data_IF_068946922143
#
_entry.id   IF_068946922143
#
_cell.length_a   1.000
_cell.length_b   1.000
_cell.length_c   1.000
_cell.angle_alpha   90.00
_cell.angle_beta   90.00
_cell.angle_gamma   90.00
#
_symmetry.space_group_name_H-M   'P 1'
#
loop_
_entity.id
_entity.type
_entity.pdbx_description
1 polymer ?
#
# COMPACT_ATOMS: atom_id res chain seq x y z
N UNK A 1 -11.56 21.95 -1.83
CA UNK A 1 -10.74 21.38 -2.10
C UNK A 1 -11.22 20.91 -3.24
N UNK A 2 -10.77 21.58 -4.76
CA UNK A 2 -11.29 21.00 -5.60
C UNK A 2 -10.41 19.67 -5.94
N UNK A 3 -10.33 18.70 -7.09
CA UNK A 3 -9.63 17.25 -7.50
C UNK A 3 -8.33 17.62 -7.37
N UNK A 4 -7.40 18.59 -8.17
CA UNK A 4 -6.38 18.47 -8.57
C UNK A 4 -5.87 18.94 -7.07
N UNK A 5 -6.09 19.55 -5.76
CA UNK A 5 -5.68 19.72 -4.70
C UNK A 5 -5.59 18.36 -3.62
N UNK A 6 -6.63 17.64 -4.19
CA UNK A 6 -7.10 16.58 -3.24
C UNK A 6 -5.51 14.95 -4.01
N UNK A 7 -5.27 15.41 -5.02
CA UNK A 7 -4.53 14.43 -5.90
C UNK A 7 -2.94 14.84 -5.11
N UNK A 8 -2.86 16.26 -5.80
CA UNK A 8 -1.62 16.34 -5.15
C UNK A 8 -1.20 16.27 -3.96
N UNK A 9 -1.86 16.15 -2.89
CA UNK A 9 -1.53 16.30 -1.17
C UNK A 9 -1.55 14.46 -1.18
N UNK A 10 -2.38 13.88 -1.79
CA UNK A 10 -2.46 12.29 -1.97
C UNK A 10 -0.72 11.99 -2.44
N UNK A 11 -0.54 12.66 -3.47
CA UNK A 11 1.09 12.10 -3.93
C UNK A 11 2.19 12.83 -3.12
N UNK A 12 1.80 13.37 -2.81
CA UNK A 12 3.02 14.55 -1.36
C UNK A 12 2.63 13.58 -0.25
N UNK A 13 1.89 12.88 0.15
CA UNK A 13 2.09 12.08 1.21
C UNK A 13 2.54 10.76 0.55
N UNK A 14 2.68 10.21 -0.34
CA UNK A 14 3.09 9.09 -0.98
C UNK A 14 4.66 9.08 -0.83
N UNK A 15 5.17 10.72 -1.40
CA UNK A 15 6.51 11.17 -1.79
C UNK A 15 7.18 11.05 -0.43
N UNK A 16 6.59 11.24 0.78
CA UNK A 16 6.56 11.13 1.88
C UNK A 16 7.66 9.87 2.58
N UNK A 17 6.61 8.53 2.19
CA UNK A 17 6.92 7.40 2.68
C UNK A 17 7.90 6.82 1.76
N UNK A 18 8.01 7.53 -0.02
CA UNK A 18 8.67 6.78 -0.95
C UNK A 18 10.35 7.10 -0.06
N UNK A 19 10.57 8.63 0.16
CA UNK A 19 11.62 9.18 0.52
C UNK A 19 12.42 8.09 2.27
N UNK A 20 11.46 8.13 3.11
CA UNK A 20 11.60 6.86 4.28
C UNK A 20 11.88 5.62 3.87
N UNK A 21 11.22 4.89 2.95
CA UNK A 21 11.42 3.53 2.41
C UNK A 21 12.88 3.38 1.53
N UNK A 22 13.66 4.62 0.67
CA UNK A 22 14.20 4.49 -0.10
C UNK A 22 16.01 5.43 0.86
N UNK A 23 15.82 5.73 1.93
CA UNK A 23 16.74 6.19 2.33
C UNK A 23 17.93 4.77 3.33
N UNK A 24 19.12 4.79 2.76
CA UNK A 24 19.96 4.00 3.50
C UNK A 24 19.90 4.11 5.04
N UNK A 25 19.53 3.57 6.08
CA UNK A 25 20.05 3.56 7.43
C UNK A 25 21.17 2.63 7.68
N UNK A 26 22.48 3.44 8.40
CA UNK A 26 23.36 2.67 9.07
C UNK A 26 23.00 1.99 10.17
N UNK A 27 21.93 1.91 10.51
CA UNK A 27 21.89 1.48 12.12
C UNK A 27 20.35 1.14 12.47
N UNK A 28 19.53 1.70 11.91
CA UNK A 28 18.16 1.73 12.23
C UNK A 28 16.74 2.05 10.98
N UNK A 29 16.29 0.95 10.83
CA UNK A 29 15.04 0.54 9.79
C UNK A 29 14.00 1.68 10.13
N UNK A 30 13.74 2.47 9.45
CA UNK A 30 12.92 3.40 9.49
C UNK A 30 11.41 3.25 9.85
N UNK A 31 10.45 3.72 10.74
CA UNK A 31 9.27 3.36 11.13
C UNK A 31 8.34 4.03 9.77
N UNK A 32 7.61 3.03 9.24
CA UNK A 32 6.58 3.70 7.56
C UNK A 32 5.09 4.26 8.30
N UNK A 33 5.23 3.19 9.61
CA UNK A 33 3.76 3.28 10.01
C UNK A 33 3.02 4.88 9.90
N UNK A 34 3.23 5.59 10.59
CA UNK A 34 3.10 6.99 10.83
C UNK A 34 2.63 7.55 9.48
N UNK A 35 3.57 7.23 8.90
CA UNK A 35 3.51 8.04 7.18
C UNK A 35 2.04 7.04 6.28
N UNK A 36 2.08 5.76 6.45
CA UNK A 36 1.32 5.03 5.52
C UNK A 36 -0.30 5.36 6.57
N UNK A 37 -0.31 5.78 7.77
CA UNK A 37 -1.67 6.16 8.40
C UNK A 37 -2.08 7.32 8.06
N UNK A 38 -0.76 8.56 7.54
CA UNK A 38 -1.28 9.48 6.74
C UNK A 38 -1.99 9.34 6.05
N UNK A 39 -1.49 8.51 5.06
CA UNK A 39 -2.47 8.24 3.59
C UNK A 39 -3.81 7.62 3.83
N UNK A 40 -3.80 6.78 4.49
CA UNK A 40 -5.12 6.11 4.94
C UNK A 40 -5.86 7.16 5.61
N UNK A 41 -5.68 7.81 6.64
CA UNK A 41 -6.84 8.89 7.41
C UNK A 41 -7.07 9.99 6.18
N UNK A 42 -5.96 10.20 5.23
CA UNK A 42 -6.41 10.99 4.46
C UNK A 42 -7.16 10.60 3.06
N UNK A 43 -7.05 9.26 3.49
CA UNK A 43 -8.10 9.15 2.02
C UNK A 43 -9.60 8.77 2.63
N UNK A 44 -9.72 8.37 3.48
CA UNK A 44 -10.93 7.91 4.70
C UNK A 44 -11.72 9.31 4.99
N UNK A 45 -10.61 10.39 5.41
CA UNK A 45 -11.35 11.56 5.93
C UNK A 45 -11.99 12.60 4.53
N UNK A 46 -11.78 11.92 3.11
CA UNK A 46 -12.19 12.48 1.85
C UNK A 46 -12.74 11.50 0.84
N UNK A 47 -13.46 10.45 1.25
CA UNK A 47 -13.87 9.28 0.98
C UNK A 47 -14.80 9.72 -0.28
N UNK A 48 -15.39 11.36 -0.38
CA UNK A 48 -16.23 11.54 -1.43
C UNK A 48 -15.04 11.80 -3.18
N UNK A 49 -14.20 11.97 -2.88
CA UNK A 49 -12.90 11.29 -3.95
C UNK A 49 -12.71 9.89 -4.15
N UNK A 50 -13.28 9.23 -3.56
CA UNK A 50 -12.80 7.90 -3.77
C UNK A 50 -12.58 7.61 -5.25
N UNK A 51 -12.67 7.55 -5.87
CA UNK A 51 -12.32 7.20 -7.50
C UNK A 51 -11.46 7.89 -7.95
N UNK A 52 -10.73 9.06 -7.82
CA UNK A 52 -9.35 9.48 -7.58
C UNK A 52 -8.13 8.78 -6.76
N UNK A 53 -8.61 8.69 -5.95
CA UNK A 53 -7.60 7.47 -5.04
C UNK A 53 -7.83 6.13 -6.01
N UNK A 54 -8.89 5.64 -6.23
CA UNK A 54 -8.38 4.21 -7.03
C UNK A 54 -7.80 4.49 -8.08
N UNK A 55 -8.07 5.51 -8.89
CA UNK A 55 -7.20 6.09 -10.13
C UNK A 55 -5.79 6.18 -9.78
N UNK A 56 -5.43 6.97 -8.51
CA UNK A 56 -4.05 6.77 -8.45
C UNK A 56 -3.53 5.56 -7.98
N UNK A 57 -4.19 4.82 -7.28
CA UNK A 57 -3.37 3.43 -7.06
C UNK A 57 -3.35 2.94 -8.07
N UNK A 58 -4.32 2.98 -8.77
CA UNK A 58 -4.19 1.72 -10.19
C UNK A 58 -2.85 2.34 -10.78
N UNK A 59 -2.48 3.93 -10.97
CA UNK A 59 -0.93 4.41 -11.63
C UNK A 59 0.12 3.48 -10.62
N UNK A 60 -0.31 3.54 -9.91
CA UNK A 60 0.93 2.50 -8.90
C UNK A 60 0.92 1.16 -9.01
N UNK A 61 -0.13 0.27 -9.38
CA UNK A 61 -0.47 -0.91 -9.29
C UNK A 61 -0.16 -1.35 -10.86
N UNK A 62 -0.12 -0.64 -11.51
CA UNK A 62 0.39 -0.71 -12.92
C UNK A 62 1.83 -0.20 -13.41
N UNK A 63 2.63 0.07 -12.64
CA UNK A 63 4.35 0.45 -12.42
C UNK A 63 4.60 1.96 -12.84
N UNK A 64 2.96 2.48 -13.89
CA UNK A 64 3.10 4.12 -14.27
C UNK A 64 4.04 4.86 -13.04
N UNK A 65 3.72 4.83 -11.87
CA UNK A 65 4.14 5.81 -10.96
C UNK A 65 5.15 5.08 -10.09
N UNK A 66 6.29 4.99 -9.83
CA UNK A 66 7.40 4.21 -8.76
C UNK A 66 6.75 4.60 -7.30
N UNK A 67 6.61 3.60 -6.86
CA UNK A 67 6.25 3.80 -5.28
C UNK A 67 6.64 2.65 -4.42
N UNK A 68 7.14 2.84 -3.28
CA UNK A 68 7.03 1.94 -1.95
C UNK A 68 5.62 1.25 -2.17
N UNK A 69 6.33 -0.65 -1.98
CA UNK A 69 4.93 -1.35 -2.03
C UNK A 69 4.24 -1.13 -0.81
N UNK A 70 4.71 -0.95 0.39
CA UNK A 70 4.13 -0.70 1.30
C UNK A 70 3.07 0.08 1.31
N UNK A 71 2.59 0.93 0.67
CA UNK A 71 1.83 1.80 0.66
C UNK A 71 0.51 1.47 0.08
N UNK A 72 0.85 0.37 -1.32
CA UNK A 72 -0.17 0.02 -1.52
C UNK A 72 -1.11 -1.22 -0.51
N UNK A 73 -0.05 -2.05 -0.14
CA UNK A 73 -0.29 -3.36 0.93
C UNK A 73 -0.75 -2.37 2.39
N UNK A 74 -0.08 -1.82 2.75
CA UNK A 74 -0.85 -1.29 3.63
C UNK A 74 -2.43 -0.82 3.47
N UNK A 75 -2.18 0.32 2.53
CA UNK A 75 -3.90 0.96 1.98
C UNK A 75 -4.73 -0.01 1.92
N UNK A 76 -4.72 -1.04 0.94
CA UNK A 76 -5.39 -1.67 0.43
C UNK A 76 -5.57 -2.99 1.33
N UNK A 77 -5.21 -3.12 2.04
CA UNK A 77 -5.58 -4.38 3.60
C UNK A 77 -6.85 -3.76 3.74
N UNK A 78 -7.01 -2.66 4.42
CA UNK A 78 -8.31 -1.54 5.30
C UNK A 78 -9.40 -1.41 3.82
N UNK A 79 -9.04 -0.63 2.77
CA UNK A 79 -9.62 -0.02 1.63
C UNK A 79 -10.14 -1.17 1.05
N UNK A 80 -9.27 -1.81 0.69
CA UNK A 80 -9.70 -3.31 -0.18
C UNK A 80 -10.54 -3.04 -1.44
N UNK A 81 -9.66 -1.90 -2.78
CA UNK A 81 -10.50 -1.51 -3.56
C UNK A 81 -9.92 -2.43 -4.61
N UNK A 82 -11.14 -3.60 -5.21
CA UNK A 82 -11.16 -4.54 -5.96
C UNK A 82 -10.13 -4.18 -7.61
N UNK A 83 -10.34 -2.70 -8.14
CA UNK A 83 -9.94 -1.91 -9.26
C UNK A 83 -8.51 -2.28 -9.04
N UNK A 84 -8.02 -1.80 -8.05
CA UNK A 84 -6.30 -1.53 -7.39
C UNK A 84 -5.58 -3.61 -7.38
N UNK A 85 -6.29 -4.36 -7.32
CA UNK A 85 -5.94 -5.44 -7.73
C UNK A 85 -6.12 -5.99 -8.74
N UNK A 86 -7.44 -6.07 -9.38
CA UNK A 86 -7.24 -6.37 -10.80
C UNK A 86 -6.63 -5.21 -12.04
N UNK A 87 -5.74 -4.39 -11.31
CA UNK A 87 -4.73 -3.65 -11.84
C UNK A 87 -3.46 -4.47 -12.10
N UNK A 88 -3.18 -4.45 -10.70
CA UNK A 88 -2.16 -5.49 -10.53
C UNK A 88 -2.05 -6.91 -10.91
N UNK A 89 -3.32 -7.82 -10.97
CA UNK A 89 -3.26 -8.85 -11.83
C UNK A 89 -2.60 -8.66 -13.17
N UNK A 90 -3.25 -7.91 -14.34
CA UNK A 90 -3.64 -7.31 -15.44
C UNK A 90 -1.95 -6.83 -16.05
N UNK A 91 -1.27 -6.00 -14.85
CA UNK A 91 0.01 -5.52 -15.09
C UNK A 91 0.71 -6.81 -15.48
N UNK A 92 0.74 -7.76 -14.65
CA UNK A 92 1.34 -9.38 -14.27
C UNK A 92 1.38 -9.83 -15.41
N UNK A 93 0.30 -10.06 -15.44
CA UNK A 93 -0.15 -10.39 -17.20
C UNK A 93 0.24 -10.62 -18.15
N UNK A 94 0.32 -8.80 -18.58
CA UNK A 94 0.85 -8.05 -19.61
C UNK A 94 2.33 -8.17 -19.54
N UNK A 95 2.95 -8.13 -17.82
CA UNK A 95 4.88 -8.49 -18.52
C UNK A 95 5.30 -9.49 -18.86
N UNK A 96 3.62 -10.77 -18.93
CA UNK A 96 4.54 -12.09 -19.78
C UNK A 96 4.20 -13.44 -18.28
N UNK A 97 3.67 -13.22 -17.18
CA UNK A 97 2.73 -13.73 -16.02
C UNK A 97 4.42 -14.58 -15.61
N UNK A 98 3.78 -15.62 -15.14
CA UNK A 98 5.09 -16.74 -14.42
C UNK A 98 6.30 -16.56 -14.99
N UNK A 99 6.26 -16.86 -16.35
CA UNK A 99 7.16 -16.91 -17.43
C UNK A 99 8.13 -15.98 -18.07
N UNK A 100 7.22 -14.98 -18.24
CA UNK A 100 7.74 -13.96 -18.75
C UNK A 100 8.35 -12.54 -17.68
N UNK A 101 7.59 -12.64 -15.95
CA UNK A 101 7.94 -11.77 -15.23
C UNK A 101 8.08 -12.19 -14.16
N UNK A 102 9.07 -13.41 -13.41
CA UNK A 102 9.14 -14.13 -12.52
C UNK A 102 9.32 -13.46 -11.28
N UNK A 103 10.20 -12.18 -11.82
CA UNK A 103 10.61 -10.72 -10.02
C UNK A 103 9.08 -10.27 -10.01
N UNK A 104 8.10 -10.50 -10.47
CA UNK A 104 6.85 -9.72 -10.29
C UNK A 104 5.71 -10.65 -9.39
N UNK A 105 6.34 -11.92 -9.28
CA UNK A 105 5.73 -12.87 -8.71
C UNK A 105 5.24 -12.25 -7.19
N UNK A 106 6.50 -11.85 -6.46
CA UNK A 106 6.53 -11.97 -4.73
C UNK A 106 5.54 -11.24 -5.02
N UNK A 107 5.62 -10.02 -5.71
CA UNK A 107 4.73 -8.30 -5.33
C UNK A 107 3.94 -8.64 -5.79
N UNK A 108 3.14 -9.49 -6.47
CA UNK A 108 1.87 -9.62 -6.61
C UNK A 108 1.18 -10.25 -5.81
N UNK A 109 1.87 -11.40 -5.20
CA UNK A 109 1.66 -12.38 -4.18
C UNK A 109 1.27 -11.68 -2.87
N UNK A 110 2.12 -10.49 -2.31
CA UNK A 110 1.88 -10.25 -1.35
C UNK A 110 0.58 -8.72 -2.20
N UNK A 111 0.52 -8.89 -2.87
CA UNK A 111 -0.84 -7.40 -2.86
C UNK A 111 -1.75 -8.92 -2.98
N UNK A 112 -2.11 -9.78 -3.56
CA UNK A 112 -3.50 -10.64 -3.55
C UNK A 112 -3.73 -11.16 -1.95
N UNK A 113 -2.24 -11.30 -1.26
CA UNK A 113 -2.72 -11.83 0.85
C UNK A 113 -3.13 -10.86 0.77
N UNK A 114 -3.12 -9.63 1.14
CA UNK A 114 -3.35 -8.44 1.19
C UNK A 114 -5.08 -8.10 1.78
N UNK A 115 -5.74 -8.68 0.37
CA UNK A 115 -7.02 -9.06 0.09
C UNK A 115 -7.86 -10.00 0.83
N UNK A 116 -7.25 -11.39 1.03
CA UNK A 116 -7.56 -12.86 1.26
C UNK A 116 -6.88 -13.44 2.75
N UNK A 117 -5.66 -12.53 2.82
CA UNK A 117 -5.86 -13.23 4.25
C UNK A 117 -5.85 -12.73 5.38
N UNK A 118 -6.69 -13.45 6.62
CA UNK A 118 -6.90 -13.17 7.93
C UNK A 118 -6.78 -14.46 9.11
N UNK A 119 -5.10 -14.02 9.61
CA UNK A 119 -4.72 -12.47 10.13
C UNK A 119 -4.00 -12.24 8.74
N UNK A 120 -3.84 -11.17 8.40
CA UNK A 120 -2.97 -10.60 7.06
C UNK A 120 -1.17 -10.79 7.84
N UNK A 121 -0.74 -11.62 6.92
CA UNK A 121 1.02 -12.03 7.59
C UNK A 121 1.52 -11.16 7.95
N UNK A 122 1.83 -9.88 7.39
CA UNK A 122 2.85 -8.93 7.58
C UNK A 122 2.00 -7.82 8.46
N UNK A 123 0.89 -8.28 9.00
CA UNK A 123 0.47 -7.52 10.07
C UNK A 123 1.27 -6.87 11.57
N UNK A 124 1.99 -8.11 11.69
CA UNK A 124 3.39 -7.94 12.52
C UNK A 124 4.22 -6.19 12.70
N UNK A 125 4.67 -6.38 11.29
CA UNK A 125 5.22 -5.22 10.88
C UNK A 125 4.40 -3.86 11.65
N UNK A 126 2.93 -3.84 11.70
CA UNK A 126 2.48 -2.22 12.04
C UNK A 126 1.50 -2.43 13.31
N UNK A 127 1.50 -1.69 14.43
CA UNK A 127 0.63 -1.99 15.76
C UNK A 127 -0.47 -1.74 15.23
N UNK A 128 -1.14 -0.79 13.96
CA UNK A 128 -2.38 -0.74 13.37
C UNK A 128 -2.97 -1.78 13.30
N UNK A 129 -2.37 -2.57 12.53
CA UNK A 129 -3.17 -3.95 12.16
C UNK A 129 -2.83 -5.34 12.90
N UNK A 130 -1.38 -5.41 13.58
CA UNK A 130 -1.46 -6.06 14.30
C UNK A 130 -2.87 -5.78 16.27
N UNK A 131 -2.83 -4.98 16.01
CA UNK A 131 -4.15 -4.85 17.43
C UNK A 131 -5.28 -4.74 16.59
N UNK A 132 -5.67 -4.85 15.56
CA UNK A 132 -6.93 -4.76 15.04
C UNK A 132 -7.60 -6.72 14.54
N UNK A 133 -6.24 -7.28 13.91
CA UNK A 133 -6.34 -8.44 14.24
C UNK A 133 -5.95 -9.71 15.10
N UNK A 134 -5.20 -8.94 16.04
CA UNK A 134 -4.84 -9.94 17.31
C UNK A 134 -5.22 -9.49 18.60
N UNK A 135 -6.34 -9.10 18.73
CA UNK A 135 -6.90 -8.67 20.27
C UNK A 135 -6.35 -9.11 21.11
N UNK A 136 -5.75 -8.65 22.04
CA UNK A 136 -5.21 -8.97 23.62
C UNK A 136 -3.96 -10.19 23.25
N UNK A 137 -3.32 -9.39 22.28
CA UNK A 137 -1.67 -9.92 22.13
C UNK A 137 -1.11 -8.53 22.09
N UNK A 138 -0.12 -9.09 22.60
CA UNK A 138 1.06 -7.61 22.88
C UNK A 138 2.50 -7.48 21.19
N UNK A 139 1.96 -6.34 21.05
CA UNK A 139 2.36 -6.34 19.51
C UNK A 139 4.33 -6.62 19.44
N UNK A 140 4.37 -7.70 18.73
CA UNK A 140 5.91 -8.34 18.62
C UNK A 140 6.71 -7.46 18.34
N UNK A 141 6.65 -6.05 18.20
CA UNK A 141 7.81 -5.08 17.81
C UNK A 141 7.62 -4.13 18.86
N UNK A 142 7.14 -4.56 19.95
CA UNK A 142 7.25 -3.39 20.74
C UNK A 142 8.91 -2.88 21.39
#
# INVERSE_FOLDING_TARGET
MNTDEIEEKFWRLCEAVNHLDSVEFDTDVPDLEPSLMAILNYIKNNSQYKQLFINCFVKIANGEVKSSEWILLFCMRDLRYPEVQQAANLHFEQAGGRHGAPRLMNWLSNINHVYKDTPWKDADFFEYYWSKEHPNEPWPCA
#
